data_IF_226710087098
#
_entry.id   IF_226710087098
#
_cell.length_a   1.000
_cell.length_b   1.000
_cell.length_c   1.000
_cell.angle_alpha   90.00
_cell.angle_beta   90.00
_cell.angle_gamma   90.00
#
_symmetry.space_group_name_H-M   'P 1'
#
loop_
_entity.id
_entity.type
_entity.pdbx_description
1 polymer ?
#
# COMPACT_ATOMS: atom_id res chain seq x y z
N UNK A 1 1.46 15.96 -9.30
CA UNK A 1 0.70 14.78 -9.55
C UNK A 1 1.01 13.61 -10.93
N UNK A 2 1.85 14.81 -11.61
CA UNK A 2 1.88 13.76 -12.97
C UNK A 2 3.42 13.04 -12.32
N UNK A 3 4.04 13.02 -11.46
CA UNK A 3 5.04 12.41 -11.08
C UNK A 3 5.13 11.11 -10.50
N UNK A 4 4.32 11.02 -9.66
CA UNK A 4 3.49 10.67 -9.08
C UNK A 4 2.96 8.87 -10.22
N UNK A 5 1.88 9.75 -10.89
CA UNK A 5 1.53 8.87 -11.64
C UNK A 5 2.09 7.77 -12.72
N UNK A 6 3.48 8.55 -13.19
CA UNK A 6 4.85 8.01 -14.13
C UNK A 6 5.20 6.81 -12.97
N UNK A 7 5.46 7.48 -11.80
CA UNK A 7 6.03 5.83 -10.79
C UNK A 7 5.40 4.84 -10.80
N UNK A 8 3.89 4.97 -10.86
CA UNK A 8 2.80 3.71 -10.85
C UNK A 8 2.99 2.98 -12.11
N UNK A 9 2.90 3.51 -13.23
CA UNK A 9 2.90 3.54 -14.64
C UNK A 9 4.78 2.29 -15.04
N UNK A 10 5.39 3.04 -13.73
CA UNK A 10 6.57 2.46 -14.00
C UNK A 10 6.55 0.81 -13.32
N UNK A 11 6.02 0.96 -12.34
CA UNK A 11 5.97 -0.30 -11.25
C UNK A 11 4.98 -0.85 -11.94
N UNK A 12 3.86 -0.88 -12.35
CA UNK A 12 2.95 -1.58 -13.50
C UNK A 12 3.79 -2.62 -14.42
N UNK A 13 3.99 -1.67 -15.11
CA UNK A 13 4.88 -2.51 -16.49
C UNK A 13 6.32 -3.11 -15.58
N UNK A 14 6.99 -3.10 -14.85
CA UNK A 14 7.97 -3.71 -14.27
C UNK A 14 7.78 -5.09 -14.05
N UNK A 15 6.70 -4.81 -13.46
CA UNK A 15 5.27 -6.28 -12.39
C UNK A 15 5.04 -7.08 -13.65
N UNK A 16 4.45 -6.35 -14.41
CA UNK A 16 3.36 -7.00 -15.61
C UNK A 16 4.75 -8.11 -16.54
N UNK A 17 5.93 -7.29 -16.60
CA UNK A 17 6.92 -8.08 -17.89
C UNK A 17 7.97 -9.03 -16.42
N UNK A 18 7.76 -9.08 -15.75
CA UNK A 18 8.22 -9.94 -14.65
C UNK A 18 6.95 -11.11 -14.00
N UNK A 19 5.78 -10.65 -14.53
CA UNK A 19 4.82 -11.76 -14.78
C UNK A 19 4.47 -12.86 -15.47
N UNK A 20 4.67 -12.34 -16.55
CA UNK A 20 4.77 -13.00 -18.27
C UNK A 20 6.20 -14.06 -17.97
N UNK A 21 7.34 -13.45 -17.35
CA UNK A 21 8.66 -14.41 -17.23
C UNK A 21 8.48 -15.81 -16.61
N UNK A 22 7.91 -15.21 -15.60
CA UNK A 22 7.71 -16.30 -13.99
C UNK A 22 6.04 -16.79 -14.23
N UNK A 23 5.59 -18.22 -14.50
CA UNK A 23 4.62 -18.26 -14.32
C UNK A 23 4.43 -18.65 -12.58
N UNK A 24 4.19 -17.87 -11.97
CA UNK A 24 4.36 -17.67 -10.26
C UNK A 24 3.09 -18.71 -9.82
N UNK A 25 3.64 -19.77 -9.99
CA UNK A 25 2.83 -20.88 -9.15
C UNK A 25 3.16 -20.87 -7.64
N UNK A 26 1.95 -20.27 -7.05
CA UNK A 26 1.54 -20.31 -6.13
C UNK A 26 2.54 -19.55 -5.06
N UNK A 27 2.39 -18.32 -4.70
CA UNK A 27 3.30 -17.97 -3.19
C UNK A 27 3.19 -16.33 -2.88
N UNK A 28 1.87 -16.12 -1.97
CA UNK A 28 1.08 -15.22 -1.24
C UNK A 28 1.00 -13.76 -2.59
N UNK A 29 0.13 -13.56 -3.60
CA UNK A 29 -0.16 -12.62 -4.57
C UNK A 29 -0.14 -10.91 -3.23
N UNK A 30 0.66 -10.04 -4.11
CA UNK A 30 0.83 -8.91 -3.60
C UNK A 30 -0.75 -8.47 -4.31
N UNK A 31 -1.04 -7.46 -3.91
CA UNK A 31 -2.35 -6.87 -4.88
C UNK A 31 -2.47 -6.66 -6.35
N UNK A 32 -1.53 -5.97 -6.56
CA UNK A 32 -0.51 -5.80 -8.28
C UNK A 32 -0.88 -7.30 -8.81
N UNK A 33 -0.45 -8.43 -8.30
CA UNK A 33 0.25 -9.85 -8.68
C UNK A 33 -1.16 -10.26 -8.88
N UNK A 34 -2.41 -10.09 -8.03
CA UNK A 34 -3.57 -10.77 -7.69
C UNK A 34 -4.04 -10.08 -9.28
N UNK A 35 -4.30 -8.57 -9.52
CA UNK A 35 -5.04 -7.85 -10.48
C UNK A 35 -4.71 -8.12 -11.84
N UNK A 36 -2.87 -8.59 -12.18
CA UNK A 36 -2.78 -8.66 -13.16
C UNK A 36 -3.45 -10.29 -13.57
N UNK A 37 -3.35 -11.39 -12.49
CA UNK A 37 -3.91 -12.35 -12.76
C UNK A 37 -4.75 -12.46 -13.35
N UNK A 38 -6.01 -11.39 -12.86
CA UNK A 38 -7.76 -11.38 -13.31
C UNK A 38 -7.43 -10.89 -15.02
N UNK A 39 -6.71 -9.95 -15.17
CA UNK A 39 -6.10 -9.66 -16.51
C UNK A 39 -5.72 -10.90 -17.61
N UNK A 40 -4.84 -12.07 -17.28
CA UNK A 40 -4.85 -12.92 -17.57
C UNK A 40 -5.79 -14.00 -17.94
N UNK A 41 -6.66 -13.69 -16.95
CA UNK A 41 -8.24 -14.54 -16.92
C UNK A 41 -9.07 -13.82 -18.11
N UNK A 42 -8.67 -12.59 -18.73
CA UNK A 42 -9.76 -12.15 -19.44
C UNK A 42 -10.82 -11.26 -18.89
N UNK A 43 -10.65 -10.66 -17.60
CA UNK A 43 -11.54 -10.22 -16.28
C UNK A 43 -11.33 -8.38 -16.22
N UNK A 44 -10.27 -8.57 -16.54
CA UNK A 44 -9.79 -6.94 -16.57
C UNK A 44 -9.01 -6.33 -17.39
N UNK A 45 -8.88 -5.22 -17.66
CA UNK A 45 -8.58 -4.41 -18.92
C UNK A 45 -6.76 -3.91 -18.02
N UNK A 46 -5.80 -3.75 -18.89
CA UNK A 46 -5.37 -2.70 -18.27
C UNK A 46 -5.54 -1.13 -17.55
N UNK A 47 -6.58 -0.86 -18.66
CA UNK A 47 -6.88 0.38 -17.81
C UNK A 47 -7.51 0.38 -16.26
N UNK A 48 -8.18 -0.49 -16.41
CA UNK A 48 -8.98 -1.30 -14.82
C UNK A 48 -7.58 -1.19 -14.20
N UNK A 49 -6.73 -2.19 -14.30
CA UNK A 49 -5.86 -2.16 -13.22
C UNK A 49 -4.64 -1.08 -12.70
N UNK A 50 -4.70 0.02 -13.52
CA UNK A 50 -4.11 1.19 -13.33
C UNK A 50 -5.17 2.01 -12.30
N UNK A 51 -6.57 2.33 -13.01
CA UNK A 51 -7.21 2.90 -11.97
C UNK A 51 -7.67 2.50 -11.17
N UNK A 52 -7.69 1.34 -10.97
CA UNK A 52 -7.24 0.33 -9.17
C UNK A 52 -6.18 0.73 -8.11
N UNK A 53 -5.01 0.14 -9.00
CA UNK A 53 -3.62 0.67 -8.67
C UNK A 53 -3.43 2.51 -7.84
N UNK A 54 -4.12 3.22 -9.11
CA UNK A 54 -4.21 4.48 -8.51
C UNK A 54 -4.93 5.03 -7.61
N UNK A 55 -5.99 4.63 -7.31
CA UNK A 55 -7.56 4.52 -6.52
C UNK A 55 -6.59 4.09 -5.02
N UNK A 56 -6.11 2.60 -5.12
CA UNK A 56 -5.53 2.05 -3.69
C UNK A 56 -4.41 2.84 -3.09
N UNK A 57 -3.63 3.66 -4.05
CA UNK A 57 -2.19 4.33 -3.32
C UNK A 57 -2.42 5.56 -2.84
N UNK A 58 -3.59 6.03 -3.90
CA UNK A 58 -4.23 7.69 -3.63
C UNK A 58 -4.74 7.60 -2.11
N UNK A 59 -6.13 7.18 -2.08
CA UNK A 59 -6.74 7.26 -1.00
C UNK A 59 -6.51 6.66 0.12
N UNK A 60 -5.54 5.27 0.24
CA UNK A 60 -4.83 4.84 1.17
C UNK A 60 -3.61 5.86 2.07
N UNK A 61 -3.04 6.66 1.27
CA UNK A 61 -2.06 7.43 1.77
C UNK A 61 -2.68 8.50 2.31
N UNK A 62 -3.23 9.40 1.76
CA UNK A 62 -3.45 11.25 2.38
C UNK A 62 -4.22 10.82 3.57
N UNK A 63 -5.38 10.03 3.29
CA UNK A 63 -6.44 9.30 4.76
C UNK A 63 -5.35 9.20 5.62
N UNK A 64 -4.58 8.19 5.40
CA UNK A 64 -3.55 7.76 6.64
C UNK A 64 -2.69 8.50 7.36
N UNK A 65 -1.92 9.14 6.23
CA UNK A 65 -1.45 10.12 6.65
C UNK A 65 -1.64 11.34 7.28
N UNK A 66 -2.92 12.19 7.40
CA UNK A 66 -3.24 12.77 7.47
C UNK A 66 -3.89 12.40 8.94
N UNK A 67 -4.33 11.30 9.10
CA UNK A 67 -4.97 10.61 10.52
C UNK A 67 -3.82 10.43 11.23
N UNK A 68 -2.79 10.21 11.35
CA UNK A 68 -1.41 9.86 11.68
C UNK A 68 -0.85 10.72 11.89
N UNK A 69 -0.71 12.40 11.48
CA UNK A 69 -0.23 13.43 11.53
C UNK A 69 -0.78 13.79 12.93
N UNK A 70 -2.20 14.14 12.68
CA UNK A 70 -3.02 14.36 13.81
C UNK A 70 -3.02 13.69 15.33
N UNK A 71 -2.87 12.23 14.60
CA UNK A 71 -2.97 11.40 16.30
C UNK A 71 -1.95 11.92 17.18
N UNK A 72 -0.49 12.04 16.21
CA UNK A 72 1.09 12.61 16.34
C UNK A 72 0.92 13.47 17.32
N UNK A 73 0.13 14.61 16.36
CA UNK A 73 0.65 16.15 17.09
C UNK A 73 -0.73 16.04 18.61
N UNK A 74 -1.94 15.11 18.57
CA UNK A 74 -2.63 15.36 19.88
C UNK A 74 -1.48 14.35 21.07
N UNK A 75 -1.22 13.51 20.66
CA UNK A 75 -0.03 12.72 21.81
C UNK A 75 1.10 13.21 22.08
N UNK A 76 1.41 14.18 21.29
CA UNK A 76 2.55 14.96 21.71
C UNK A 76 2.53 16.36 22.95
N UNK A 77 1.19 16.85 22.43
CA UNK A 77 0.52 17.70 23.43
C UNK A 77 -0.16 16.78 24.89
N UNK A 78 -0.19 15.52 25.36
CA UNK A 78 -0.35 14.81 26.06
C UNK A 78 0.43 14.16 26.61
N UNK A 79 1.31 14.44 27.25
CA UNK A 79 2.63 13.88 28.32
C UNK A 79 2.17 12.02 28.74
N UNK A 80 0.96 12.62 29.24
CA UNK A 80 0.20 11.39 30.11
C UNK A 80 0.01 10.26 29.06
N UNK A 81 -0.75 10.18 27.93
CA UNK A 81 -1.03 9.47 27.03
C UNK A 81 0.35 9.27 26.45
N UNK A 82 1.52 9.54 25.84
CA UNK A 82 2.59 9.31 25.56
C UNK A 82 3.28 8.52 26.36
N UNK A 83 3.16 8.41 27.49
CA UNK A 83 3.68 8.06 28.30
C UNK A 83 2.81 6.40 28.42
N UNK A 84 1.40 6.43 28.55
CA UNK A 84 0.82 5.35 28.51
C UNK A 84 1.30 4.67 27.32
N UNK A 85 1.24 4.84 25.97
CA UNK A 85 1.86 4.29 24.88
C UNK A 85 2.85 3.77 24.89
N UNK A 86 4.28 4.70 25.51
CA UNK A 86 5.55 3.88 25.31
C UNK A 86 5.52 2.74 26.50
N UNK A 87 4.69 2.92 27.70
CA UNK A 87 4.59 1.70 28.38
C UNK A 87 4.00 0.44 27.94
N UNK A 88 2.98 0.10 27.06
CA UNK A 88 2.06 -0.83 26.15
C UNK A 88 3.25 -0.80 25.12
N UNK A 89 3.78 -0.17 24.32
CA UNK A 89 4.63 -1.06 23.40
C UNK A 89 6.02 -1.60 24.36
N UNK A 90 6.32 -1.34 25.64
CA UNK A 90 7.46 -1.93 26.34
C UNK A 90 7.22 -3.07 26.37
N UNK A 91 5.63 -3.12 27.02
CA UNK A 91 5.10 -4.46 27.46
C UNK A 91 4.47 -5.67 26.20
N UNK A 92 4.56 -5.15 25.15
CA UNK A 92 4.15 -6.00 24.29
C UNK A 92 5.54 -6.62 23.97
N UNK A 93 6.53 -5.98 23.26
CA UNK A 93 7.66 -6.02 22.70
C UNK A 93 8.64 -6.53 23.29
N UNK A 94 8.93 -6.26 24.68
CA UNK A 94 9.82 -6.56 25.60
C UNK A 94 10.53 -8.20 24.79
N UNK A 95 11.51 -7.97 24.52
CA UNK A 95 12.45 -9.35 24.19
C UNK A 95 13.61 -9.64 25.72
#
# INVERSE_FOLDING_TARGET
MERTSAYFDLIISVRAAKFESIQLTSKKTAFLDTLLSMMHEEQLTMDDIQEEVDTFMFEGHDTTTGGLKFAMFLIALHPNVQQKLHDEMDTIFRK
#
